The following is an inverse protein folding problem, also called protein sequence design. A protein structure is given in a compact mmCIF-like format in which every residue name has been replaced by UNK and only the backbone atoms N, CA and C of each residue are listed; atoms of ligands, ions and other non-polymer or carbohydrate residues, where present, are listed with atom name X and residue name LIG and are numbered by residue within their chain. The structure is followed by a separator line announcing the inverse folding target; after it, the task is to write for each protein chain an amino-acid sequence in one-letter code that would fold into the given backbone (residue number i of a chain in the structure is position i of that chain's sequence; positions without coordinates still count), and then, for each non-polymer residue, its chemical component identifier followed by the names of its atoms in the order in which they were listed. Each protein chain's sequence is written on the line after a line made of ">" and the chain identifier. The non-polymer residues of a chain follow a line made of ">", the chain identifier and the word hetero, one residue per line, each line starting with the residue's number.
data_IF_181036635358
#
_entry.id   IF_181036635358
#
_cell.length_a   1.000
_cell.length_b   1.000
_cell.length_c   1.000
_cell.angle_alpha   90.00
_cell.angle_beta   90.00
_cell.angle_gamma   90.00
#
_symmetry.space_group_name_H-M   'P 1'
#
loop_
_entity.id
_entity.type
_entity.pdbx_description
1 polymer ?
#
# COMPACT_ATOMS: atom_id res chain seq x y z
N UNK A 1 -2.78 -48.81 -56.16
CA UNK A 1 -2.85 -47.29 -57.58
C UNK A 1 -2.24 -46.28 -56.55
N UNK A 2 -2.09 -45.29 -57.52
CA UNK A 2 -0.96 -43.84 -57.45
C UNK A 2 -2.07 -42.80 -56.31
N UNK A 3 -1.41 -42.28 -55.89
CA UNK A 3 -1.02 -41.19 -55.19
C UNK A 3 -2.71 -40.15 -55.36
N UNK A 4 -3.14 -39.14 -54.90
CA UNK A 4 -2.33 -37.69 -54.07
C UNK A 4 -2.33 -37.21 -52.90
N UNK A 5 -0.75 -36.56 -52.43
CA UNK A 5 -0.94 -35.59 -52.10
C UNK A 5 -1.74 -34.16 -52.53
N UNK A 6 -2.12 -33.09 -51.78
CA UNK A 6 -2.25 -32.11 -52.18
C UNK A 6 -2.43 -31.12 -51.61
N UNK A 7 -1.76 -30.31 -51.19
CA UNK A 7 -1.70 -29.12 -50.55
C UNK A 7 -2.30 -27.96 -51.16
N UNK A 8 -3.04 -27.16 -49.88
CA UNK A 8 -3.43 -26.06 -50.07
C UNK A 8 -3.63 -25.49 -48.43
N UNK A 9 -2.70 -24.26 -47.57
CA UNK A 9 -2.87 -23.01 -48.21
C UNK A 9 -4.08 -22.08 -47.94
N UNK A 10 -3.26 -21.93 -45.96
CA UNK A 10 -4.11 -20.89 -45.70
C UNK A 10 -3.29 -20.20 -44.41
N UNK A 11 -3.07 -18.53 -45.28
CA UNK A 11 -2.24 -17.92 -44.58
C UNK A 11 -2.35 -17.65 -42.74
N UNK A 12 -1.73 -17.40 -42.10
CA UNK A 12 -1.83 -16.72 -40.80
C UNK A 12 -2.17 -15.46 -40.68
N UNK A 13 -3.61 -15.47 -40.35
CA UNK A 13 -4.17 -14.43 -39.60
C UNK A 13 -3.73 -13.71 -38.37
N UNK A 14 -3.00 -12.97 -39.00
CA UNK A 14 -2.61 -11.87 -37.54
C UNK A 14 -4.04 -10.94 -37.28
N UNK A 15 -4.46 -11.68 -36.29
CA UNK A 15 -5.18 -10.62 -34.84
C UNK A 15 -5.14 -11.06 -33.61
N UNK A 16 -4.29 -10.10 -33.29
CA UNK A 16 -3.61 -10.06 -31.54
C UNK A 16 -5.51 -10.33 -30.64
N UNK A 17 -4.95 -11.52 -30.16
CA UNK A 17 -6.34 -12.11 -28.83
C UNK A 17 -5.51 -12.87 -28.14
N UNK A 18 -5.07 -12.09 -26.54
CA UNK A 18 -4.66 -12.61 -25.30
C UNK A 18 -5.88 -13.44 -25.22
N UNK A 19 -5.64 -14.34 -24.90
CA UNK A 19 -6.30 -15.24 -24.18
C UNK A 19 -5.38 -15.40 -22.84
N UNK A 20 -5.62 -14.84 -22.14
CA UNK A 20 -5.16 -14.59 -20.26
C UNK A 20 -5.51 -15.56 -19.89
N UNK A 21 -4.84 -16.99 -19.60
CA UNK A 21 -4.79 -17.89 -18.43
C UNK A 21 -5.95 -17.35 -17.19
N UNK A 22 -6.35 -17.60 -16.73
CA UNK A 22 -6.92 -16.86 -15.63
C UNK A 22 -6.04 -17.68 -14.46
N UNK A 23 -4.98 -18.31 -14.35
CA UNK A 23 -4.51 -18.97 -13.45
C UNK A 23 -2.98 -18.54 -13.25
N UNK A 24 -2.92 -17.35 -13.46
CA UNK A 24 -1.41 -16.46 -12.89
C UNK A 24 -2.39 -14.74 -12.38
N UNK A 25 -3.50 -15.18 -11.58
CA UNK A 25 -3.38 -13.81 -10.81
C UNK A 25 -2.28 -14.20 -9.46
N UNK A 26 -1.24 -13.21 -10.23
CA UNK A 26 0.22 -12.66 -9.62
C UNK A 26 -0.14 -12.71 -7.70
N UNK A 27 0.18 -13.89 -7.55
CA UNK A 27 -0.17 -13.74 -5.80
C UNK A 27 1.28 -12.94 -5.08
N UNK A 28 0.86 -11.79 -5.38
CA UNK A 28 2.17 -10.88 -5.38
C UNK A 28 1.74 -10.21 -4.00
N UNK A 29 2.67 -11.37 -3.00
CA UNK A 29 2.61 -10.75 -1.31
C UNK A 29 1.62 -9.63 -0.91
N UNK A 30 0.57 -10.10 -0.14
CA UNK A 30 -0.06 -8.86 0.57
C UNK A 30 0.75 -7.92 1.50
N UNK A 31 0.92 -7.20 0.50
CA UNK A 31 1.66 -5.38 1.30
C UNK A 31 0.96 -5.51 2.64
N UNK A 32 2.11 -5.73 4.01
CA UNK A 32 0.98 -5.36 5.19
C UNK A 32 0.99 -3.62 5.06
N UNK A 33 0.12 -3.68 5.46
CA UNK A 33 -0.39 -2.35 4.77
C UNK A 33 0.19 -0.92 6.30
N UNK A 34 1.11 -0.28 5.83
CA UNK A 34 1.51 0.85 6.77
C UNK A 34 1.20 1.75 5.87
N UNK A 35 0.35 3.11 6.49
CA UNK A 35 0.24 4.06 5.69
C UNK A 35 1.85 4.70 5.54
N UNK A 36 1.62 5.80 4.83
CA UNK A 36 3.22 6.43 5.03
C UNK A 36 3.17 7.73 5.73
N UNK A 37 2.30 8.02 6.70
CA UNK A 37 2.71 8.56 8.22
C UNK A 37 2.45 7.30 9.49
N UNK A 38 2.58 6.22 9.14
CA UNK A 38 2.98 5.00 10.12
C UNK A 38 1.86 4.68 10.79
N UNK A 39 0.68 5.06 10.44
CA UNK A 39 -0.18 3.93 10.85
C UNK A 39 -0.25 2.11 10.23
N UNK A 40 -0.77 1.16 10.94
CA UNK A 40 -0.63 0.12 10.73
C UNK A 40 -2.15 -0.54 10.22
N UNK A 41 -2.71 -0.43 8.81
CA UNK A 41 -3.95 -0.64 8.38
C UNK A 41 -4.50 -1.70 8.84
N UNK A 42 -4.12 -3.07 9.12
CA UNK A 42 -4.24 -4.33 9.62
C UNK A 42 -5.04 -3.98 10.73
N UNK A 43 -5.07 -3.25 11.71
CA UNK A 43 -6.08 -2.79 12.72
C UNK A 43 -7.12 -1.77 12.32
N UNK A 44 -7.42 -1.34 11.23
CA UNK A 44 -8.28 -0.58 11.38
C UNK A 44 -9.08 -0.73 10.74
N UNK A 45 -9.93 -0.90 11.00
CA UNK A 45 -11.78 -1.07 11.21
C UNK A 45 -12.30 -0.59 9.31
N UNK A 46 -11.88 0.32 9.27
CA UNK A 46 -12.37 0.77 8.10
C UNK A 46 -11.31 0.49 6.79
N UNK A 47 -10.60 0.09 7.17
CA UNK A 47 -9.78 -0.62 5.90
C UNK A 47 -9.79 -2.22 5.65
N UNK A 48 -10.10 -2.82 6.90
CA UNK A 48 -10.52 -4.60 7.11
C UNK A 48 -12.17 -4.44 6.74
N UNK A 49 -12.74 -3.28 6.30
CA UNK A 49 -14.50 -3.14 5.97
C UNK A 49 -15.02 -3.53 7.02
N UNK A 50 -14.44 -3.51 8.13
CA UNK A 50 -15.24 -3.21 9.47
C UNK A 50 -16.45 -2.32 9.74
N UNK A 51 -16.19 -1.27 9.08
CA UNK A 51 -16.48 0.02 9.32
C UNK A 51 -16.99 0.56 7.71
N UNK A 52 -18.04 1.53 7.53
CA UNK A 52 -18.28 1.60 6.42
C UNK A 52 -18.36 3.78 6.20
N UNK A 53 -18.03 3.96 5.54
CA UNK A 53 -17.17 3.62 4.04
C UNK A 53 -15.97 2.85 3.98
N UNK A 54 -15.64 1.89 3.29
CA UNK A 54 -14.46 1.01 3.06
C UNK A 54 -13.33 1.82 2.54
N UNK A 55 -12.16 1.69 3.21
CA UNK A 55 -10.82 2.61 3.09
C UNK A 55 -10.01 1.82 2.10
N UNK A 56 -10.10 2.26 1.03
CA UNK A 56 -8.96 1.67 -0.01
C UNK A 56 -7.47 1.79 0.46
N UNK A 57 -6.70 1.66 1.56
CA UNK A 57 -5.45 3.00 1.67
C UNK A 57 -5.36 4.28 0.69
N UNK A 58 -4.24 4.53 1.83
CA UNK A 58 -3.63 6.16 0.99
C UNK A 58 -3.52 6.11 -0.60
N UNK A 59 -2.57 4.82 -0.96
CA UNK A 59 -1.88 5.04 -1.99
C UNK A 59 -3.51 4.74 -3.44
N UNK A 60 -4.27 4.17 -3.10
CA UNK A 60 -5.07 3.62 -3.74
C UNK A 60 -6.19 4.92 -4.15
N UNK A 61 -6.31 5.58 -3.28
CA UNK A 61 -6.90 6.93 -3.01
C UNK A 61 -6.53 8.47 -3.66
N UNK A 62 -4.94 8.07 -3.37
CA UNK A 62 -4.38 9.17 -4.08
C UNK A 62 -4.14 10.39 -3.37
N UNK A 63 -3.85 9.93 -1.45
CA UNK A 63 -4.28 10.95 -0.67
C UNK A 63 -5.90 11.03 -0.25
N UNK A 64 -6.39 10.54 -1.03
CA UNK A 64 -7.96 11.45 -0.51
C UNK A 64 -9.06 10.14 -0.10
N UNK A 65 -8.63 9.95 1.23
CA UNK A 65 -9.65 8.78 2.23
C UNK A 65 -11.10 9.71 1.96
N UNK A 66 -11.63 8.85 2.30
CA UNK A 66 -13.69 8.95 2.90
C UNK A 66 -13.87 10.33 3.73
N UNK A 67 -12.35 10.94 4.41
CA UNK A 67 -12.66 11.84 5.15
C UNK A 67 -11.74 13.34 4.50
N UNK A 68 -11.31 13.14 3.59
CA UNK A 68 -10.80 14.62 2.84
C UNK A 68 -9.49 13.69 1.94
N UNK A 69 -8.63 14.94 2.02
CA UNK A 69 -7.25 15.02 1.20
C UNK A 69 -6.41 15.06 2.86
N UNK A 70 -5.40 14.34 2.38
CA UNK A 70 -4.03 13.96 3.65
C UNK A 70 -3.31 14.57 3.57
N UNK A 71 -2.70 15.68 3.97
CA UNK A 71 -1.79 16.39 3.49
C UNK A 71 -0.01 15.39 4.01
N UNK A 72 -0.44 14.80 4.82
CA UNK A 72 0.98 14.13 5.09
C UNK A 72 1.23 12.44 3.71
N UNK A 73 0.69 12.30 3.29
CA UNK A 73 0.24 11.61 2.68
C UNK A 73 1.05 12.10 1.01
N UNK A 74 0.09 13.50 1.17
CA UNK A 74 0.75 14.07 -0.45
C UNK A 74 2.24 14.59 0.27
N UNK A 75 2.60 15.05 1.42
CA UNK A 75 3.90 15.71 1.34
C UNK A 75 5.10 14.42 0.75
N UNK A 76 4.89 13.23 1.60
CA UNK A 76 5.39 11.95 1.23
C UNK A 76 5.51 11.87 -0.21
N UNK A 77 4.36 11.51 -0.92
CA UNK A 77 4.90 11.92 -2.56
C UNK A 77 5.16 12.96 -3.04
N UNK A 78 5.24 13.98 -2.35
CA UNK A 78 6.05 15.26 -3.24
C UNK A 78 7.51 15.15 -3.16
N UNK A 79 8.14 14.68 -2.43
CA UNK A 79 9.25 14.06 -1.46
C UNK A 79 9.78 12.42 -2.16
N UNK A 80 8.92 12.41 -2.66
CA UNK A 80 9.11 10.22 -3.28
C UNK A 80 9.73 9.85 -2.55
N UNK A 81 9.23 9.64 -1.02
CA UNK A 81 9.98 8.48 -0.39
C UNK A 81 8.49 8.08 0.29
N UNK A 82 8.95 6.69 0.26
CA UNK A 82 8.09 6.08 0.85
C UNK A 82 6.93 6.02 2.31
N UNK A 83 7.95 6.35 3.04
CA UNK A 83 6.99 6.95 4.53
C UNK A 83 7.75 8.37 4.71
N UNK A 84 7.45 8.77 6.06
CA UNK A 84 7.82 9.81 6.32
C UNK A 84 9.01 9.30 7.35
N UNK A 85 9.10 8.48 8.01
CA UNK A 85 10.04 7.87 8.38
C UNK A 85 11.58 7.47 7.81
N UNK A 86 11.63 7.94 6.65
CA UNK A 86 12.92 7.73 5.22
C UNK A 86 13.05 9.08 4.88
N UNK A 87 12.12 10.09 5.20
CA UNK A 87 12.46 11.34 4.86
C UNK A 87 13.48 12.14 5.08
N UNK A 88 14.43 13.12 4.59
CA UNK A 88 15.54 13.64 5.20
C UNK A 88 14.94 14.51 6.46
N UNK A 89 14.00 15.05 6.09
CA UNK A 89 13.66 16.13 7.39
C UNK A 89 12.85 15.55 8.54
N UNK A 90 13.18 14.23 8.25
CA UNK A 90 11.67 13.27 10.12
C UNK A 90 12.84 13.33 11.15
N UNK A 91 12.03 13.48 12.00
CA UNK A 91 11.07 14.10 12.29
C UNK A 91 10.56 15.76 12.22
N UNK A 92 9.50 16.35 11.37
CA UNK A 92 9.49 17.18 11.03
C UNK A 92 8.01 17.72 11.70
N UNK A 93 8.16 19.24 12.40
CA UNK A 93 7.01 19.97 12.48
C UNK A 93 5.83 19.59 12.24
N UNK A 94 5.67 19.35 10.97
CA UNK A 94 4.59 19.64 10.36
C UNK A 94 4.02 17.83 10.40
N UNK A 95 4.55 17.00 10.44
CA UNK A 95 4.74 15.20 10.70
C UNK A 95 4.02 15.61 12.55
N UNK A 96 4.66 16.04 13.33
CA UNK A 96 4.31 16.15 14.82
C UNK A 96 2.95 17.06 15.29
N UNK A 97 2.98 18.02 14.39
CA UNK A 97 1.64 18.73 14.28
C UNK A 97 0.39 18.18 13.95
N UNK A 98 0.48 16.96 13.16
CA UNK A 98 -0.65 16.63 12.36
C UNK A 98 -0.94 15.07 12.64
N UNK A 99 -2.06 14.97 13.54
CA UNK A 99 -2.91 13.86 14.60
C UNK A 99 -4.12 14.46 14.45
N UNK A 100 -5.01 13.22 14.85
CA UNK A 100 -6.26 13.20 15.19
C UNK A 100 -6.79 13.80 16.63
N UNK A 101 -7.32 15.05 16.76
CA UNK A 101 -7.55 15.40 17.82
C UNK A 101 -8.43 14.70 18.99
N UNK A 102 -8.89 13.77 18.44
CA UNK A 102 -9.42 12.55 19.88
C UNK A 102 -8.44 11.59 19.64
N UNK A 103 -7.21 11.35 18.97
CA UNK A 103 -6.17 10.48 19.70
C UNK A 103 -5.02 11.27 20.54
N UNK A 104 -5.01 12.75 20.53
CA UNK A 104 -4.44 13.83 20.86
C UNK A 104 -2.24 13.78 20.73
N UNK A 105 -1.94 14.12 20.60
CA UNK A 105 -0.80 14.47 20.45
C UNK A 105 0.33 13.24 20.08
N UNK A 106 0.23 12.30 21.40
CA UNK A 106 1.10 11.37 21.96
C UNK A 106 0.85 10.26 20.85
N UNK A 107 -0.24 10.57 19.58
CA UNK A 107 -0.36 9.84 18.44
C UNK A 107 0.64 9.98 17.53
N UNK A 108 1.12 11.77 17.51
CA UNK A 108 2.04 11.34 16.66
C UNK A 108 3.16 11.29 17.28
N UNK A 109 3.90 11.10 18.38
CA UNK A 109 5.12 10.49 18.59
C UNK A 109 4.71 8.75 18.55
N UNK A 110 3.93 8.38 18.94
CA UNK A 110 3.86 6.98 18.50
C UNK A 110 4.61 6.64 17.18
N UNK A 111 3.50 7.00 15.88
CA UNK A 111 3.91 7.03 14.95
C UNK A 111 5.62 7.46 14.60
N UNK A 112 5.78 8.32 15.50
CA UNK A 112 7.57 8.49 15.05
C UNK A 112 7.77 7.76 15.26
N UNK A 113 7.85 7.11 16.58
CA UNK A 113 8.98 5.60 17.03
C UNK A 113 8.82 4.60 16.30
N UNK A 114 7.35 4.49 15.61
CA UNK A 114 7.09 3.36 14.42
C UNK A 114 8.24 3.36 13.37
N UNK A 115 7.68 4.47 12.64
CA UNK A 115 8.58 5.35 11.33
C UNK A 115 9.71 4.60 11.85
N UNK A 116 10.78 5.38 12.70
CA UNK A 116 11.60 5.47 12.84
C UNK A 116 12.30 4.19 13.41
N UNK A 117 11.87 3.23 13.80
CA UNK A 117 12.04 1.58 13.93
C UNK A 117 12.23 1.11 12.61
N UNK A 118 10.80 1.23 11.72
CA UNK A 118 10.65 0.69 10.51
C UNK A 118 11.71 1.52 9.20
N UNK A 119 12.08 2.76 9.33
CA UNK A 119 13.54 2.84 8.60
C UNK A 119 14.78 2.41 8.90
N UNK A 120 14.51 1.76 10.18
CA UNK A 120 16.18 1.19 10.63
C UNK A 120 16.18 -0.35 10.36
N UNK A 121 14.84 -1.15 10.29
CA UNK A 121 14.65 -2.44 10.66
C UNK A 121 13.79 -2.88 9.69
N UNK A 122 12.99 -2.30 8.87
CA UNK A 122 12.17 -2.65 7.80
C UNK A 122 10.90 -3.61 8.42
N UNK A 123 9.79 -3.41 7.21
CA UNK A 123 8.41 -3.69 7.74
C UNK A 123 8.15 -4.69 8.34
N UNK A 124 9.23 -5.65 8.22
CA UNK A 124 8.76 -7.11 8.84
C UNK A 124 8.91 -7.34 10.57
N UNK A 125 9.93 -6.66 11.12
CA UNK A 125 10.53 -6.29 12.27
C UNK A 125 9.67 -5.28 12.89
N UNK A 126 9.00 -4.41 12.02
CA UNK A 126 8.13 -3.10 12.56
C UNK A 126 6.54 -3.96 13.09
N UNK A 127 5.97 -4.92 11.75
CA UNK A 127 5.38 -5.25 12.05
C UNK A 127 4.80 -6.19 13.11
N UNK A 128 5.71 -6.90 13.63
CA UNK A 128 5.97 -8.03 14.87
C UNK A 128 6.10 -7.14 15.88
N UNK A 129 6.92 -5.97 15.91
CA UNK A 129 6.65 -4.55 17.58
C UNK A 129 4.87 -4.29 17.44
N UNK A 130 4.27 -4.15 16.14
CA UNK A 130 3.24 -3.24 16.61
C UNK A 130 1.95 -4.16 16.85
N UNK A 131 2.64 -5.63 16.79
CA UNK A 131 1.62 -6.60 17.13
C UNK A 131 1.56 -6.67 18.28
N UNK A 132 3.05 -6.96 18.94
CA UNK A 132 3.14 -6.94 20.27
C UNK A 132 1.87 -5.91 21.41
N UNK A 133 2.50 -4.29 20.71
CA UNK A 133 1.81 -3.46 21.16
C UNK A 133 0.15 -3.65 21.68
N UNK A 134 0.08 -4.20 19.94
CA UNK A 134 -1.67 -4.04 19.82
C UNK A 134 -2.36 -5.13 21.30
N UNK A 135 -1.42 -5.84 21.62
CA UNK A 135 -2.00 -7.14 22.37
C UNK A 135 -1.46 -6.88 23.93
N UNK A 136 -0.90 -6.03 24.65
CA UNK A 136 -0.96 -4.95 25.81
C UNK A 136 -1.83 -4.24 25.93
#
# INVERSE_FOLDING_TARGET
>A
MVFPSLSAGGKPDVFTGFIIDVAHVNFRMRIPEFSPCGMVCDYCGWFKGEKMPLCRGCRATECKPFWGTCETCLCAKRHGVEHCGVCSEFPCDDFMSRYDPSEGPENAVFRAGLLAYRAKHGDEKTLELARRIEQE
#
